data_IF_541502655563
#
_entry.id   IF_541502655563
#
_cell.length_a   1.000
_cell.length_b   1.000
_cell.length_c   1.000
_cell.angle_alpha   90.00
_cell.angle_beta   90.00
_cell.angle_gamma   90.00
#
_symmetry.space_group_name_H-M   'P 1'
#
loop_
_entity.id
_entity.type
_entity.pdbx_description
1 polymer ?
#
# COMPACT_ATOMS: atom_id res chain seq x y z
N UNK A 1 5.89 -20.10 -15.85
CA UNK A 1 7.23 -20.30 -15.91
C UNK A 1 7.65 -19.11 -16.74
N UNK A 2 7.59 -18.82 -18.08
CA UNK A 2 8.39 -18.32 -18.88
C UNK A 2 8.26 -16.62 -18.19
N UNK A 3 6.86 -16.58 -18.50
CA UNK A 3 6.68 -14.71 -18.17
C UNK A 3 7.70 -14.49 -16.61
N UNK A 4 7.55 -14.64 -15.74
CA UNK A 4 8.57 -14.48 -14.58
C UNK A 4 10.15 -14.62 -15.08
N UNK A 5 10.70 -15.87 -15.83
CA UNK A 5 12.40 -15.49 -16.06
C UNK A 5 12.39 -14.85 -17.43
N UNK A 6 11.50 -14.31 -18.06
CA UNK A 6 11.88 -13.31 -18.97
C UNK A 6 11.83 -12.03 -18.49
N UNK A 7 11.45 -11.44 -16.92
CA UNK A 7 11.50 -10.72 -16.25
C UNK A 7 10.38 -9.44 -17.06
N UNK A 8 8.99 -10.27 -16.86
CA UNK A 8 7.75 -9.33 -17.76
C UNK A 8 6.56 -9.11 -16.45
N UNK A 9 6.97 -10.20 -15.28
CA UNK A 9 5.79 -9.68 -14.09
C UNK A 9 6.21 -9.05 -12.90
N UNK A 10 5.45 -7.81 -12.70
CA UNK A 10 5.94 -6.69 -12.06
C UNK A 10 4.69 -6.67 -10.92
N UNK A 11 4.66 -6.41 -9.99
CA UNK A 11 3.85 -5.94 -8.72
C UNK A 11 3.55 -4.60 -8.66
N UNK A 12 2.33 -3.74 -8.93
CA UNK A 12 2.38 -2.35 -8.42
C UNK A 12 2.18 -2.43 -7.17
N UNK A 13 3.03 -1.34 -6.13
CA UNK A 13 3.01 -0.57 -4.99
C UNK A 13 2.03 0.15 -4.83
N UNK A 14 0.54 0.30 -4.26
CA UNK A 14 -0.22 1.41 -3.58
C UNK A 14 0.29 2.06 -2.65
N UNK A 15 -0.03 3.71 -2.74
CA UNK A 15 0.39 3.95 -1.35
C UNK A 15 -1.01 3.18 -0.11
N UNK A 16 -0.58 3.07 1.08
CA UNK A 16 -1.53 3.04 2.23
C UNK A 16 -2.42 4.35 2.73
N UNK A 17 -2.12 5.60 2.79
CA UNK A 17 -2.07 6.39 3.24
C UNK A 17 -2.14 7.85 2.32
N UNK A 18 -2.69 8.59 2.76
CA UNK A 18 -3.40 9.55 1.89
C UNK A 18 -3.36 10.69 3.00
N UNK A 19 -2.46 11.92 3.35
CA UNK A 19 -2.18 12.95 4.62
C UNK A 19 -2.82 13.79 3.54
N UNK A 20 -3.33 14.78 3.65
CA UNK A 20 -4.19 15.88 3.53
C UNK A 20 -4.19 17.71 5.04
N UNK A 21 -3.99 18.56 4.19
CA UNK A 21 -3.52 20.01 5.14
C UNK A 21 -4.30 20.75 3.91
N UNK A 22 -5.55 21.40 4.59
CA UNK A 22 -6.05 22.45 3.67
C UNK A 22 -6.31 22.26 2.36
N UNK A 23 -5.47 22.42 1.26
CA UNK A 23 -5.34 22.57 -0.15
C UNK A 23 -3.73 21.45 -0.20
N UNK A 24 -3.24 21.09 0.58
CA UNK A 24 -1.58 20.35 0.25
C UNK A 24 -2.44 19.18 0.55
N UNK A 25 -1.42 17.46 -0.62
CA UNK A 25 -1.92 16.62 0.19
C UNK A 25 -0.50 15.46 -0.49
N UNK A 26 -0.59 14.69 0.35
CA UNK A 26 0.75 13.96 0.50
C UNK A 26 0.61 12.11 0.25
N UNK A 27 0.81 11.62 -0.09
CA UNK A 27 0.67 9.91 0.12
C UNK A 27 1.85 9.49 0.72
N UNK A 28 1.64 8.26 1.52
CA UNK A 28 2.57 7.55 2.12
C UNK A 28 2.60 6.26 1.99
N UNK A 29 3.56 5.43 1.74
CA UNK A 29 3.48 3.65 0.94
C UNK A 29 3.67 3.08 2.36
N UNK A 30 3.96 3.21 3.34
CA UNK A 30 4.34 2.77 5.25
C UNK A 30 3.85 3.37 5.88
N UNK A 31 3.93 2.80 7.20
CA UNK A 31 3.42 3.42 8.69
C UNK A 31 4.41 4.79 8.86
N UNK A 32 5.85 4.36 8.71
CA UNK A 32 6.45 4.93 8.97
C UNK A 32 6.95 6.42 8.11
N UNK A 33 6.60 6.28 6.78
CA UNK A 33 6.59 7.58 5.88
C UNK A 33 5.06 7.96 6.59
N UNK A 34 4.49 7.38 6.91
CA UNK A 34 3.15 8.34 7.61
C UNK A 34 3.46 9.13 8.57
N UNK A 35 4.67 9.05 9.36
CA UNK A 35 5.25 9.57 10.67
C UNK A 35 6.03 10.60 10.14
N UNK A 36 6.89 10.43 8.75
CA UNK A 36 7.49 11.51 8.73
C UNK A 36 7.22 12.11 8.03
N UNK A 37 5.78 12.00 6.90
CA UNK A 37 5.01 12.83 6.45
C UNK A 37 4.45 14.15 7.07
N UNK A 38 3.64 13.36 8.28
CA UNK A 38 3.35 13.83 9.42
C UNK A 38 4.09 15.39 10.32
N UNK A 39 6.06 14.73 10.20
CA UNK A 39 6.21 15.49 10.92
C UNK A 39 6.90 16.49 10.26
N UNK A 40 7.11 16.54 8.55
CA UNK A 40 7.61 17.74 7.68
C UNK A 40 6.68 18.60 7.71
N UNK A 41 5.23 18.28 7.65
CA UNK A 41 4.17 18.84 7.11
C UNK A 41 4.11 19.95 8.40
N UNK A 42 3.91 19.62 9.86
CA UNK A 42 3.56 20.23 10.57
C UNK A 42 5.31 21.31 11.39
N UNK A 43 6.09 20.98 10.48
CA UNK A 43 7.21 22.14 10.43
C UNK A 43 7.33 22.87 9.51
N UNK A 44 6.25 22.64 8.68
CA UNK A 44 6.16 23.97 7.22
C UNK A 44 5.03 24.52 8.13
N UNK A 45 5.07 26.37 8.15
CA UNK A 45 4.38 26.70 8.35
C UNK A 45 3.38 27.10 6.89
N UNK A 46 2.42 26.37 6.99
CA UNK A 46 1.08 26.64 5.71
C UNK A 46 0.14 27.70 5.97
N UNK A 47 -0.02 28.65 5.14
CA UNK A 47 -0.95 29.74 5.57
C UNK A 47 -2.05 29.33 5.62
N UNK A 48 -2.87 29.94 6.08
CA UNK A 48 -4.40 29.52 6.28
C UNK A 48 -4.89 30.16 5.30
N UNK A 49 -5.55 29.27 4.31
CA UNK A 49 -6.65 30.10 3.84
C UNK A 49 -7.77 29.00 3.63
N UNK A 50 -8.62 29.87 4.30
CA UNK A 50 -10.22 29.04 4.29
C UNK A 50 -10.55 29.00 3.38
N UNK A 51 -10.90 27.83 2.43
CA UNK A 51 -11.95 27.25 1.73
C UNK A 51 -12.69 26.13 2.08
N UNK A 52 -13.87 26.87 2.14
CA UNK A 52 -15.13 25.81 2.14
C UNK A 52 -15.23 25.12 0.79
N UNK A 53 -14.89 24.24 0.48
CA UNK A 53 -15.48 23.08 0.02
C UNK A 53 -15.14 21.85 0.07
N UNK A 54 -15.78 21.13 0.32
CA UNK A 54 -15.59 19.95 0.10
C UNK A 54 -17.47 18.89 0.48
N UNK A 55 -18.15 18.39 -1.04
CA UNK A 55 -19.29 17.74 -1.04
C UNK A 55 -18.43 16.37 -0.57
N UNK A 56 -18.85 16.13 0.80
CA UNK A 56 -18.70 14.85 1.27
C UNK A 56 -19.52 13.67 0.64
N UNK A 57 -18.66 12.61 -0.21
CA UNK A 57 -19.16 11.37 -0.80
C UNK A 57 -18.21 10.84 -0.17
N UNK A 58 -18.83 10.29 0.92
CA UNK A 58 -18.57 9.25 2.03
C UNK A 58 -18.67 8.01 1.21
N UNK A 59 -17.18 7.42 0.82
CA UNK A 59 -17.60 6.04 0.60
C UNK A 59 -17.63 4.97 0.96
N UNK A 60 -18.14 3.98 1.44
CA UNK A 60 -18.20 2.62 2.29
C UNK A 60 -16.99 2.45 2.23
N UNK A 61 -16.11 2.36 3.45
CA UNK A 61 -14.85 1.78 3.83
C UNK A 61 -13.67 2.99 4.71
N UNK A 62 -13.84 4.12 3.92
CA UNK A 62 -12.61 4.80 4.81
C UNK A 62 -12.41 5.16 6.66
N UNK A 63 -11.55 4.82 6.46
CA UNK A 63 -11.24 4.99 8.36
C UNK A 63 -10.13 5.76 7.79
N UNK A 64 -11.22 7.56 8.54
CA UNK A 64 -10.77 8.72 8.33
C UNK A 64 -10.18 8.97 9.62
N UNK A 65 -9.08 9.05 10.08
CA UNK A 65 -8.12 9.21 11.69
C UNK A 65 -7.75 11.49 11.26
N UNK A 66 -8.20 12.04 12.23
CA UNK A 66 -7.94 13.76 12.39
C UNK A 66 -7.09 13.94 13.35
N UNK A 67 -5.87 14.14 13.21
CA UNK A 67 -4.70 14.29 13.73
C UNK A 67 -3.89 15.61 13.58
N UNK A 68 -4.20 16.94 15.26
CA UNK A 68 -3.68 18.17 14.73
C UNK A 68 -3.93 18.94 13.54
N UNK A 69 -4.71 18.66 12.87
CA UNK A 69 -4.95 19.55 11.51
C UNK A 69 -4.89 18.90 10.16
N UNK A 70 -4.41 17.32 10.86
CA UNK A 70 -4.20 16.59 9.10
C UNK A 70 -5.84 15.36 9.04
N UNK A 71 -6.31 15.34 7.67
CA UNK A 71 -6.97 14.66 7.64
C UNK A 71 -6.23 13.41 6.94
N UNK A 72 -6.24 12.54 7.88
CA UNK A 72 -5.20 10.83 6.87
C UNK A 72 -6.69 10.11 6.73
N UNK A 73 -6.83 9.84 5.57
CA UNK A 73 -7.20 8.68 4.95
C UNK A 73 -6.50 7.31 4.72
N UNK A 74 -6.88 6.68 5.21
CA UNK A 74 -6.21 4.89 5.05
C UNK A 74 -6.77 4.14 3.69
N UNK A 75 -6.55 3.65 2.71
CA UNK A 75 -6.68 2.64 1.57
C UNK A 75 -6.83 1.56 2.48
N UNK A 76 -7.73 0.79 2.22
CA UNK A 76 -8.02 -0.59 2.21
C UNK A 76 -7.81 -1.77 1.19
N UNK A 77 -8.36 -0.75 -0.03
CA UNK A 77 -8.17 -1.23 -1.09
C UNK A 77 -7.58 -0.04 -2.46
N UNK A 78 -7.74 -0.64 -3.43
CA UNK A 78 -7.73 0.04 -4.91
C UNK A 78 -9.43 0.32 -5.46
N UNK A 79 -10.48 -0.18 -4.88
CA UNK A 79 -11.62 0.37 -5.21
C UNK A 79 -11.72 1.66 -4.59
N UNK A 80 -11.03 2.25 -3.49
CA UNK A 80 -11.40 3.17 -2.56
C UNK A 80 -10.38 4.52 -3.51
N UNK A 81 -9.98 4.29 -4.31
CA UNK A 81 -9.23 5.33 -5.26
C UNK A 81 -9.88 6.13 -6.41
N UNK A 82 -9.76 7.36 -6.10
CA UNK A 82 -10.60 7.89 -7.42
C UNK A 82 -8.99 7.64 -8.87
N UNK A 83 -9.70 7.67 -10.20
CA UNK A 83 -9.28 7.26 -11.12
C UNK A 83 -7.57 8.17 -11.53
N UNK A 84 -7.98 9.41 -10.92
CA UNK A 84 -6.63 10.40 -11.14
C UNK A 84 -5.52 9.75 -9.93
N UNK A 85 -5.94 9.37 -8.71
CA UNK A 85 -5.53 8.64 -7.72
C UNK A 85 -4.61 7.96 -7.68
N UNK A 86 -5.30 6.97 -8.42
CA UNK A 86 -4.82 5.53 -8.72
C UNK A 86 -3.72 5.47 -10.09
N UNK A 87 -3.62 6.83 -10.85
CA UNK A 87 -3.09 7.12 -12.08
C UNK A 87 -1.74 7.82 -11.40
N UNK A 88 -1.64 8.76 -11.22
CA UNK A 88 -0.99 9.53 -10.04
C UNK A 88 0.25 8.67 -9.26
N UNK A 89 -0.88 7.28 -8.37
CA UNK A 89 0.36 6.55 -7.25
C UNK A 89 1.15 5.17 -8.30
N UNK A 90 -0.03 4.56 -9.13
CA UNK A 90 0.65 3.19 -9.20
C UNK A 90 0.44 2.97 -11.08
N UNK A 91 0.14 4.30 -11.74
CA UNK A 91 0.15 3.98 -13.17
C UNK A 91 0.59 4.48 -14.03
N UNK A 92 1.37 5.82 -13.45
CA UNK A 92 2.27 6.90 -13.74
C UNK A 92 3.65 6.22 -14.08
N UNK A 93 4.69 5.96 -15.06
CA UNK A 93 5.95 5.39 -15.28
C UNK A 93 6.61 6.47 -14.89
N UNK A 94 6.56 7.66 -14.27
CA UNK A 94 7.88 9.05 -13.54
C UNK A 94 7.60 8.62 -12.40
N UNK A 95 6.53 8.68 -11.41
CA UNK A 95 5.95 8.20 -10.34
C UNK A 95 6.04 6.84 -9.42
N UNK A 96 5.06 5.77 -10.54
CA UNK A 96 5.05 4.46 -9.89
C UNK A 96 6.39 3.70 -8.90
N UNK A 97 5.23 2.68 -8.29
CA UNK A 97 6.55 2.48 -7.97
C UNK A 97 6.38 0.13 -8.00
N UNK A 98 7.30 -0.15 -9.27
CA UNK A 98 6.94 -1.58 -9.15
C UNK A 98 8.11 -2.47 -8.73
N UNK A 99 7.69 -3.49 -8.06
CA UNK A 99 8.60 -4.60 -8.16
C UNK A 99 8.66 -6.10 -8.97
N UNK A 100 9.90 -5.92 -9.39
CA UNK A 100 10.09 -7.27 -10.00
C UNK A 100 9.79 -8.56 -9.85
N UNK A 101 9.27 -9.07 -10.10
CA UNK A 101 8.97 -10.60 -10.03
C UNK A 101 10.52 -11.54 -10.46
N UNK A 102 10.95 -12.09 -9.50
CA UNK A 102 11.93 -13.11 -10.21
C UNK A 102 12.24 -14.41 -9.02
N UNK A 103 12.53 -15.90 -9.65
CA UNK A 103 12.72 -16.75 -8.60
C UNK A 103 14.06 -17.61 -9.02
N UNK A 104 15.03 -17.29 -7.79
CA UNK A 104 16.20 -17.74 -7.52
C UNK A 104 16.02 -18.98 -7.66
N UNK A 105 15.38 -20.36 -7.21
CA UNK A 105 15.10 -22.07 -6.70
C UNK A 105 13.57 -21.84 -7.59
N UNK A 106 13.95 -22.36 -8.49
CA UNK A 106 12.64 -23.03 -8.74
C UNK A 106 12.11 -25.05 -8.43
N UNK A 107 12.55 -24.88 -7.61
CA UNK A 107 12.27 -26.19 -6.85
C UNK A 107 11.79 -25.67 -5.22
N UNK A 108 12.77 -24.87 -4.47
CA UNK A 108 12.19 -24.06 -3.69
C UNK A 108 10.84 -23.26 -3.87
N UNK A 109 10.70 -22.89 -4.92
CA UNK A 109 9.48 -22.60 -5.37
C UNK A 109 8.32 -23.15 -5.14
N UNK A 110 8.44 -24.00 -6.16
CA UNK A 110 7.37 -25.59 -6.28
C UNK A 110 6.96 -25.84 -5.19
N UNK A 111 8.06 -26.24 -4.26
CA UNK A 111 7.59 -26.63 -2.86
C UNK A 111 6.68 -25.83 -1.57
N UNK A 112 7.31 -24.26 -1.98
CA UNK A 112 6.35 -23.36 -0.84
C UNK A 112 5.21 -23.18 -1.76
N UNK A 113 4.73 -23.24 -3.00
CA UNK A 113 3.43 -22.95 -4.26
C UNK A 113 2.75 -24.19 -3.16
N UNK A 114 2.85 -25.56 -3.20
CA UNK A 114 2.21 -26.44 -2.64
C UNK A 114 2.24 -26.55 -1.56
N UNK A 115 3.03 -25.97 -0.56
CA UNK A 115 2.38 -26.07 0.67
C UNK A 115 1.62 -24.68 0.96
N UNK A 116 1.35 -23.53 0.07
CA UNK A 116 0.34 -22.58 0.47
C UNK A 116 -0.90 -22.72 -0.51
N UNK A 117 -0.83 -23.17 -1.78
CA UNK A 117 -1.44 -23.53 -2.55
C UNK A 117 -1.90 -24.57 -3.00
N UNK A 118 -1.41 -25.51 -2.67
CA UNK A 118 -1.68 -27.21 -2.84
C UNK A 118 -3.12 -27.88 -2.06
N UNK A 119 -3.79 -28.75 -2.33
CA UNK A 119 -5.57 -29.24 -1.69
C UNK A 119 -5.29 -29.47 -0.09
N UNK A 120 -3.62 -30.26 0.15
CA UNK A 120 -3.34 -30.94 1.53
C UNK A 120 -3.66 -29.57 2.69
N UNK A 121 -4.62 -29.61 3.24
CA UNK A 121 -4.98 -28.88 4.50
C UNK A 121 -3.56 -28.64 5.41
N UNK A 122 -3.22 -29.88 5.91
CA UNK A 122 -2.46 -30.18 7.05
C UNK A 122 -1.16 -29.69 7.13
N UNK A 123 -0.41 -29.53 5.88
CA UNK A 123 0.90 -28.77 5.58
C UNK A 123 0.90 -27.39 5.75
N UNK A 124 -0.04 -26.66 4.86
CA UNK A 124 -0.70 -25.44 5.07
C UNK A 124 -0.83 -24.59 6.57
N UNK A 125 -1.43 -25.37 7.48
CA UNK A 125 -1.67 -25.30 8.43
C UNK A 125 -0.71 -25.24 9.34
N UNK A 126 0.05 -26.04 9.45
CA UNK A 126 1.78 -25.89 10.12
C UNK A 126 2.29 -25.17 9.96
N UNK A 127 2.30 -24.56 8.31
CA UNK A 127 3.66 -23.69 7.95
C UNK A 127 3.23 -22.40 8.63
N UNK A 128 1.61 -22.01 8.14
CA UNK A 128 1.22 -21.08 9.28
C UNK A 128 1.40 -20.80 10.58
N UNK A 129 1.06 -21.87 11.20
CA UNK A 129 0.84 -21.78 12.66
C UNK A 129 2.58 -21.70 12.87
N UNK A 130 3.31 -21.93 12.53
CA UNK A 130 5.30 -21.97 12.63
C UNK A 130 5.47 -20.49 12.31
N UNK A 131 5.12 -19.86 10.84
CA UNK A 131 5.59 -18.87 10.57
C UNK A 131 4.98 -17.39 10.94
N UNK A 132 3.41 -17.47 11.41
CA UNK A 132 2.80 -16.21 11.07
C UNK A 132 3.00 -15.39 12.38
N UNK A 133 3.88 -15.51 13.02
CA UNK A 133 4.50 -14.80 14.45
C UNK A 133 5.61 -13.95 14.24
N UNK A 134 6.47 -14.87 13.15
CA UNK A 134 7.85 -14.32 12.44
C UNK A 134 7.82 -13.53 11.47
N UNK A 135 6.89 -13.32 10.43
CA UNK A 135 6.49 -12.14 9.97
C UNK A 135 6.72 -10.51 10.26
N UNK A 136 7.32 -10.20 10.48
CA UNK A 136 7.56 -8.39 10.07
C UNK A 136 7.26 -7.15 9.75
N UNK A 137 7.17 -8.14 7.96
CA UNK A 137 7.03 -7.05 7.20
C UNK A 137 5.66 -7.53 6.12
N UNK A 138 4.60 -7.79 6.94
CA UNK A 138 3.10 -8.21 6.05
C UNK A 138 2.37 -6.97 4.93
N UNK A 139 2.90 -5.62 5.91
CA UNK A 139 2.16 -4.47 5.28
C UNK A 139 3.38 -3.73 4.88
N UNK A 140 3.66 -4.11 3.98
CA UNK A 140 4.97 -3.23 3.03
C UNK A 140 3.91 -2.32 1.91
#
# INVERSE_FOLDING_TARGET
RPVIEAGYLYIAQPPLYKISRGREFRYAYTEHEKEKVLKEMQSSPAKASEDKDSTKVALEGDTEERVKGFNIQRYKGLGEMNPDQLWDTTMDPAQRMLMRVSVRDGAEADHIFDILMGDEVAPRKSFIQTHAKAVKNLDI
#
